data_IF_981042452766
#
_entry.id   IF_981042452766
#
_cell.length_a   1.000
_cell.length_b   1.000
_cell.length_c   1.000
_cell.angle_alpha   90.00
_cell.angle_beta   90.00
_cell.angle_gamma   90.00
#
_symmetry.space_group_name_H-M   'P 1'
#
loop_
_entity.id
_entity.type
_entity.pdbx_description
1 polymer ?
#
# COMPACT_ATOMS: atom_id res chain seq x y z
N UNK A 1 -28.27 10.64 -1.65
CA UNK A 1 -27.36 11.07 -1.98
C UNK A 1 -26.03 10.77 -1.11
N UNK A 2 -25.91 11.82 -0.19
CA UNK A 2 -24.94 11.27 1.23
C UNK A 2 -25.24 10.35 1.23
N UNK A 3 -25.61 9.45 2.12
CA UNK A 3 -25.60 8.43 2.53
C UNK A 3 -25.16 6.87 1.72
N UNK A 4 -25.42 7.43 0.37
CA UNK A 4 -24.50 5.99 -0.51
C UNK A 4 -23.43 6.31 -0.64
N UNK A 5 -22.80 8.13 -0.71
CA UNK A 5 -21.47 7.97 -0.75
C UNK A 5 -21.14 7.75 0.88
N UNK A 6 -21.43 7.95 2.06
CA UNK A 6 -20.71 7.16 2.73
C UNK A 6 -21.16 6.21 3.20
N UNK A 7 -22.20 5.08 2.90
CA UNK A 7 -21.52 3.68 2.11
C UNK A 7 -20.87 3.36 1.94
N UNK A 8 -20.53 3.92 0.59
CA UNK A 8 -19.13 3.82 0.14
C UNK A 8 -17.98 4.25 0.56
N UNK A 9 -17.74 4.87 1.34
CA UNK A 9 -16.88 5.26 2.11
C UNK A 9 -16.23 4.42 3.47
N UNK A 10 -17.74 4.19 4.01
CA UNK A 10 -17.50 3.02 5.00
C UNK A 10 -16.72 1.38 4.37
N UNK A 11 -17.00 1.30 3.47
CA UNK A 11 -17.12 0.03 2.35
C UNK A 11 -15.39 -0.01 2.23
N UNK A 12 -14.80 1.09 1.49
CA UNK A 12 -13.80 1.87 1.19
C UNK A 12 -12.76 1.64 3.07
N UNK A 13 -13.74 2.03 3.65
CA UNK A 13 -12.47 2.29 5.36
C UNK A 13 -12.25 0.69 5.40
N UNK A 14 -13.61 0.33 5.37
CA UNK A 14 -13.63 -1.29 6.09
C UNK A 14 -12.25 -2.31 5.77
N UNK A 15 -12.12 -1.51 4.19
CA UNK A 15 -11.26 -2.70 3.57
C UNK A 15 -9.27 -2.14 3.50
N UNK A 16 -9.12 -0.87 3.76
CA UNK A 16 -8.11 -0.05 3.65
C UNK A 16 -7.21 0.11 5.21
N UNK A 17 -8.56 0.21 6.21
CA UNK A 17 -7.98 0.74 7.59
C UNK A 17 -7.14 -0.54 8.14
N UNK A 18 -7.59 -1.87 7.84
CA UNK A 18 -7.05 -2.68 8.67
C UNK A 18 -5.85 -3.52 7.67
N UNK A 19 -5.31 -2.93 6.70
CA UNK A 19 -4.43 -3.13 5.84
C UNK A 19 -3.64 -2.05 6.19
N UNK A 20 -3.77 -0.43 6.19
CA UNK A 20 -3.04 0.61 6.36
C UNK A 20 -1.52 0.37 6.69
N UNK A 21 -1.19 -0.39 7.86
CA UNK A 21 -0.18 -0.85 7.72
C UNK A 21 0.84 -1.40 6.78
N UNK A 22 0.37 -2.19 6.06
CA UNK A 22 0.89 -2.91 4.93
C UNK A 22 1.39 -1.77 4.05
N UNK A 23 0.51 -0.83 3.92
CA UNK A 23 0.38 0.04 2.54
C UNK A 23 1.76 1.18 3.11
N UNK A 24 1.53 1.36 4.18
CA UNK A 24 2.48 2.42 4.85
C UNK A 24 4.15 1.73 4.98
N UNK A 25 4.27 0.50 4.91
CA UNK A 25 5.42 -0.22 4.95
C UNK A 25 5.80 0.01 3.55
N UNK A 26 4.70 -0.88 2.79
CA UNK A 26 5.19 -0.92 1.40
C UNK A 26 5.70 0.83 0.73
N UNK A 27 4.67 1.61 1.49
CA UNK A 27 5.09 3.27 0.59
C UNK A 27 6.39 3.73 1.36
N UNK A 28 6.93 3.40 2.70
CA UNK A 28 8.26 3.31 2.81
C UNK A 28 9.67 2.41 2.15
N UNK A 29 9.23 1.20 1.61
CA UNK A 29 10.22 0.22 1.12
C UNK A 29 10.10 1.09 -0.23
N UNK A 30 9.03 1.19 -0.84
CA UNK A 30 9.07 2.03 -2.38
C UNK A 30 9.81 3.22 -2.50
N UNK A 31 9.91 4.00 -0.98
CA UNK A 31 10.57 5.28 -1.41
C UNK A 31 11.98 5.34 -1.40
N UNK A 32 12.26 3.89 -0.53
CA UNK A 32 13.76 3.97 0.15
C UNK A 32 14.57 3.18 -1.03
N UNK A 33 14.32 2.07 -1.72
CA UNK A 33 14.83 0.82 -2.27
C UNK A 33 14.74 0.83 -3.62
N UNK A 34 13.72 1.98 -4.34
CA UNK A 34 13.65 1.31 -5.56
C UNK A 34 14.62 2.38 -6.33
N UNK A 35 14.76 1.89 -7.53
CA UNK A 35 16.06 2.72 -8.22
C UNK A 35 16.36 4.06 -7.71
N UNK A 36 15.02 4.65 -8.27
CA UNK A 36 14.91 6.12 -8.04
C UNK A 36 15.33 6.91 -6.50
N UNK A 37 14.77 5.69 -5.68
CA UNK A 37 15.06 5.78 -4.07
C UNK A 37 15.88 6.50 -3.46
N UNK A 38 15.55 6.86 -1.79
CA UNK A 38 16.59 7.75 -1.73
C UNK A 38 17.98 6.98 -1.06
N UNK A 39 18.05 5.41 -1.09
CA UNK A 39 19.10 4.46 -0.65
C UNK A 39 18.36 3.18 -1.92
N UNK A 40 18.77 3.22 -3.05
CA UNK A 40 18.70 2.04 -3.91
C UNK A 40 19.24 0.74 -3.73
N UNK A 41 18.50 0.00 -3.36
CA UNK A 41 19.07 -1.44 -3.29
C UNK A 41 18.06 -2.60 -4.39
N UNK A 42 18.65 -3.82 -5.08
CA UNK A 42 18.15 -4.41 -5.74
C UNK A 42 17.15 -5.55 -5.36
N UNK A 43 17.99 -6.01 -4.15
CA UNK A 43 17.57 -6.72 -3.98
C UNK A 43 16.28 -6.52 -2.75
N UNK A 44 15.98 -5.54 -2.22
CA UNK A 44 15.02 -5.14 -1.32
C UNK A 44 14.15 -4.27 -2.08
N UNK A 45 14.32 -3.65 -3.44
CA UNK A 45 13.44 -3.81 -4.66
C UNK A 45 12.72 -4.68 -4.93
N UNK A 46 13.14 -5.80 -5.08
CA UNK A 46 12.79 -7.06 -5.46
C UNK A 46 11.60 -7.04 -4.82
N UNK A 47 11.44 -6.87 -3.29
CA UNK A 47 10.29 -7.49 -2.58
C UNK A 47 9.31 -6.15 -2.24
N UNK A 48 9.27 -5.47 -3.18
CA UNK A 48 7.85 -4.31 -3.50
C UNK A 48 6.83 -5.02 -4.85
N UNK A 49 7.52 -5.56 -5.47
CA UNK A 49 6.41 -6.34 -6.50
C UNK A 49 5.98 -7.42 -5.48
N UNK A 50 5.96 -8.35 -4.75
CA UNK A 50 5.35 -9.52 -3.77
C UNK A 50 4.74 -8.48 -3.12
N UNK A 51 4.96 -7.79 -2.27
CA UNK A 51 4.15 -7.12 -1.54
C UNK A 51 2.85 -5.89 -2.11
N UNK A 52 2.87 -5.98 -2.89
CA UNK A 52 1.84 -5.11 -3.78
C UNK A 52 1.08 -7.02 -4.30
N UNK A 53 1.32 -7.81 -4.81
CA UNK A 53 0.22 -9.30 -4.74
C UNK A 53 0.26 -9.23 -4.34
N UNK A 54 0.33 -10.20 -3.05
CA UNK A 54 -0.07 -10.36 -1.44
C UNK A 54 -0.40 -10.00 -0.34
N UNK A 55 0.31 -8.87 -0.22
CA UNK A 55 0.11 -7.88 1.27
C UNK A 55 -1.05 -7.16 1.24
N UNK A 56 -1.18 -6.38 0.01
CA UNK A 56 -1.80 -5.11 -0.17
C UNK A 56 -3.52 -5.63 -0.92
N UNK A 57 -4.71 -5.06 -0.50
CA UNK A 57 -6.00 -5.70 -1.20
C UNK A 57 -6.36 -4.64 -1.79
N UNK A 58 -5.54 -4.31 -2.77
CA UNK A 58 -5.56 -3.53 -4.06
C UNK A 58 -5.99 -4.87 -5.44
#
# INVERSE_FOLDING_TARGET
>A
MKEKIQAFGRFFSGMVLPNIGAFIAWGFITMLFIPDGFLPNEGLAALVGPMVKFLLPI
#
